data_IF_565409220863
#
_entry.id   IF_565409220863
#
_cell.length_a   1.000
_cell.length_b   1.000
_cell.length_c   1.000
_cell.angle_alpha   90.00
_cell.angle_beta   90.00
_cell.angle_gamma   90.00
#
_symmetry.space_group_name_H-M   'P 1'
#
loop_
_entity.id
_entity.type
_entity.pdbx_description
1 polymer ?
#
# COMPACT_ATOMS: atom_id res chain seq x y z
N UNK A 1 12.62 25.05 1.60
CA UNK A 1 11.43 24.39 0.49
C UNK A 1 11.99 22.74 0.69
N UNK A 2 12.51 22.12 0.54
CA UNK A 2 13.06 20.68 0.60
C UNK A 2 12.22 20.13 1.39
N UNK A 3 11.89 20.32 2.74
CA UNK A 3 11.10 19.65 3.87
C UNK A 3 9.29 19.82 3.16
N UNK A 4 8.68 21.18 3.05
CA UNK A 4 7.69 20.78 2.47
C UNK A 4 7.22 20.21 1.16
N UNK A 5 8.30 20.05 0.25
CA UNK A 5 7.73 19.14 -0.93
C UNK A 5 7.87 17.65 -0.20
N UNK A 6 8.83 17.18 0.49
CA UNK A 6 8.23 16.04 1.20
C UNK A 6 7.33 15.62 1.90
N UNK A 7 6.64 16.44 2.43
CA UNK A 7 5.47 16.59 3.64
C UNK A 7 4.35 16.67 2.75
N UNK A 8 4.71 17.62 1.75
CA UNK A 8 3.27 17.67 0.63
C UNK A 8 3.10 16.15 -0.38
N UNK A 9 4.13 15.91 -0.46
CA UNK A 9 4.36 14.51 -1.02
C UNK A 9 3.93 13.44 -0.38
N UNK A 10 4.47 13.39 0.69
CA UNK A 10 3.39 12.10 1.95
C UNK A 10 2.33 12.46 2.30
N UNK A 11 1.64 13.55 2.05
CA UNK A 11 0.33 13.89 2.64
C UNK A 11 -0.38 13.42 1.44
N UNK A 12 -0.39 13.82 0.02
CA UNK A 12 -0.63 12.65 -1.22
C UNK A 12 -0.52 11.36 -1.51
N UNK A 13 0.69 10.88 -1.11
CA UNK A 13 0.82 9.93 -1.53
C UNK A 13 -0.42 8.79 -0.21
N UNK A 14 -0.35 9.71 1.42
CA UNK A 14 -1.39 8.87 1.71
C UNK A 14 -2.97 9.04 1.13
N UNK A 15 -3.41 9.86 1.00
CA UNK A 15 -4.28 10.10 0.20
C UNK A 15 -4.98 9.36 -0.34
N UNK A 16 -3.98 9.08 -1.46
CA UNK A 16 -4.09 8.26 -2.32
C UNK A 16 -4.52 6.52 -1.82
N UNK A 17 -3.71 6.09 -0.51
CA UNK A 17 -3.54 5.37 0.45
C UNK A 17 -5.44 4.88 0.99
N UNK A 18 -6.26 6.02 1.38
CA UNK A 18 -7.46 6.48 2.01
C UNK A 18 -8.53 5.95 1.08
N UNK A 19 -8.11 6.78 0.19
CA UNK A 19 -9.21 6.57 -0.80
C UNK A 19 -10.34 5.67 -0.88
N UNK A 20 -11.06 5.18 -0.87
CA UNK A 20 -12.01 3.88 -0.66
C UNK A 20 -12.59 3.34 -2.38
N UNK A 21 -12.00 4.42 -3.47
CA UNK A 21 -12.51 4.05 -4.43
C UNK A 21 -12.04 2.59 -5.29
N UNK A 22 -11.56 2.57 -3.91
CA UNK A 22 -11.07 0.34 -4.70
C UNK A 22 -12.14 -0.63 -4.36
N UNK A 23 -12.89 -0.15 -3.21
CA UNK A 23 -13.59 -1.34 -2.67
C UNK A 23 -14.73 -2.16 -3.69
N UNK A 24 -14.73 -2.10 -4.93
CA UNK A 24 -15.58 -2.92 -6.27
C UNK A 24 -14.90 -3.85 -5.50
N UNK A 25 -15.44 -5.16 -5.70
CA UNK A 25 -15.25 -6.83 -5.89
C UNK A 25 -14.63 -7.29 -7.05
N UNK A 26 -15.26 -6.09 -8.34
CA UNK A 26 -14.66 -6.53 -9.65
C UNK A 26 -13.09 -6.01 -9.83
N UNK A 27 -12.66 -7.30 -10.45
CA UNK A 27 -11.46 -7.30 -11.07
C UNK A 27 -9.99 -7.06 -10.07
N UNK A 28 -10.00 -8.13 -9.30
CA UNK A 28 -9.06 -7.87 -7.82
C UNK A 28 -7.87 -8.02 -8.25
N UNK A 29 -7.55 -8.87 -8.99
CA UNK A 29 -6.37 -8.98 -9.77
C UNK A 29 -5.63 -8.13 -10.64
N UNK A 30 -6.09 -7.18 -10.93
CA UNK A 30 -6.14 -5.78 -11.55
C UNK A 30 -5.70 -4.76 -10.58
N UNK A 31 -6.62 -4.63 -9.71
CA UNK A 31 -5.71 -3.90 -8.26
C UNK A 31 -4.95 -4.43 -7.46
N UNK A 32 -4.62 -5.68 -7.32
CA UNK A 32 -3.33 -6.00 -7.08
C UNK A 32 -2.22 -5.46 -7.91
N UNK A 33 -1.77 -5.64 -9.02
CA UNK A 33 -0.75 -4.99 -9.76
C UNK A 33 -0.60 -3.48 -9.71
N UNK A 34 -1.90 -3.15 -9.24
CA UNK A 34 -2.10 -1.28 -9.20
C UNK A 34 -1.57 -0.94 -8.09
N UNK A 35 -1.57 -1.50 -7.12
CA UNK A 35 -1.08 -1.59 -6.03
C UNK A 35 0.59 -1.80 -5.75
N UNK A 36 0.88 -2.85 -6.16
CA UNK A 36 2.11 -3.44 -6.72
C UNK A 36 3.17 -2.04 -7.30
N UNK A 37 2.65 -1.60 -7.86
CA UNK A 37 3.01 -0.48 -8.82
C UNK A 37 3.21 0.55 -7.90
N UNK A 38 2.03 1.20 -7.04
CA UNK A 38 2.20 2.07 -6.13
C UNK A 38 2.70 1.99 -5.06
N UNK A 39 3.16 0.68 -4.81
CA UNK A 39 4.38 0.37 -3.71
C UNK A 39 5.55 0.39 -4.15
N UNK A 40 5.68 0.28 -5.52
CA UNK A 40 7.22 0.35 -6.26
C UNK A 40 7.88 1.37 -6.59
N UNK A 41 6.45 2.53 -6.59
CA UNK A 41 6.96 3.91 -6.23
C UNK A 41 7.38 4.62 -4.99
N UNK A 42 6.41 4.30 -4.07
CA UNK A 42 6.40 4.32 -2.78
C UNK A 42 8.11 4.25 -2.51
N UNK A 43 8.65 2.43 -2.45
CA UNK A 43 9.74 2.35 -2.03
C UNK A 43 11.05 3.00 -3.06
N UNK A 44 10.96 3.74 -4.38
CA UNK A 44 11.76 4.48 -4.51
C UNK A 44 12.11 5.37 -4.25
N UNK A 45 11.01 6.38 -3.64
CA UNK A 45 11.12 7.39 -2.85
C UNK A 45 12.23 7.28 -1.71
N UNK A 46 12.46 6.43 -0.98
CA UNK A 46 12.88 6.08 0.31
C UNK A 46 14.01 6.93 0.62
N UNK A 47 14.82 6.07 -0.21
CA UNK A 47 16.18 7.08 -0.07
C UNK A 47 16.33 8.78 -0.42
N UNK A 48 14.95 9.31 -0.60
CA UNK A 48 14.89 10.66 -0.84
C UNK A 48 14.71 10.99 0.48
N UNK A 49 13.71 9.96 1.54
CA UNK A 49 13.30 11.09 2.48
C UNK A 49 14.23 10.47 3.69
N UNK A 50 15.06 9.30 3.35
CA UNK A 50 15.79 9.03 4.27
C UNK A 50 17.09 10.16 4.49
N UNK A 51 17.46 11.04 3.18
CA UNK A 51 18.38 11.55 2.81
C UNK A 51 18.03 12.97 3.52
N UNK A 52 16.98 13.07 3.31
CA UNK A 52 16.43 14.24 3.95
C UNK A 52 16.20 14.53 5.85
N UNK A 53 15.58 13.53 6.28
CA UNK A 53 15.65 13.22 8.08
C UNK A 53 17.22 13.39 8.03
N UNK A 54 18.35 12.58 7.86
CA UNK A 54 19.89 12.47 8.16
C UNK A 54 20.28 13.65 7.86
N UNK A 55 20.03 14.21 7.09
CA UNK A 55 20.71 16.08 7.24
C UNK A 55 19.52 17.10 7.64
N UNK A 56 18.21 16.91 8.05
CA UNK A 56 17.56 17.51 8.99
C UNK A 56 18.14 17.34 10.49
N UNK A 57 18.47 16.15 10.62
CA UNK A 57 19.23 15.51 12.25
C UNK A 57 20.74 16.30 12.30
N UNK A 58 21.26 16.12 11.26
CA UNK A 58 22.52 17.27 11.21
C UNK A 58 22.40 18.37 11.16
N UNK A 59 21.35 19.10 11.03
CA UNK A 59 21.50 20.46 11.20
C UNK A 59 20.79 20.70 12.27
N UNK A 60 20.26 19.81 13.33
CA UNK A 60 19.98 19.76 14.40
C UNK A 60 20.97 19.42 15.43
N UNK A 61 21.82 18.61 15.26
CA UNK A 61 23.32 18.66 16.00
C UNK A 61 24.18 19.30 15.98
N UNK A 62 24.03 19.86 14.67
CA UNK A 62 25.40 20.97 14.80
C UNK A 62 24.49 22.25 15.48
N UNK A 63 23.56 22.33 16.01
CA UNK A 63 23.10 23.43 16.70
C UNK A 63 22.67 24.71 15.84
N UNK A 64 22.26 24.29 15.09
CA UNK A 64 21.92 25.41 13.81
C UNK A 64 20.94 26.15 14.17
N UNK A 65 20.94 27.70 13.65
CA UNK A 65 20.25 28.58 14.41
C UNK A 65 18.79 28.13 14.30
N UNK A 66 18.01 27.48 12.85
CA UNK A 66 16.98 27.05 12.43
C UNK A 66 16.20 26.22 13.85
N UNK A 67 17.27 25.02 14.67
CA UNK A 67 17.17 23.72 14.73
C UNK A 67 15.53 23.54 15.37
N UNK A 68 15.34 24.84 16.23
CA UNK A 68 14.04 24.70 17.05
C UNK A 68 12.91 24.45 15.59
N UNK A 69 12.91 25.20 14.62
CA UNK A 69 12.04 24.46 13.80
C UNK A 69 12.31 23.56 12.72
N UNK A 70 13.55 22.74 12.81
CA UNK A 70 13.52 21.97 11.42
C UNK A 70 13.45 20.88 12.48
N UNK A 71 13.36 20.81 13.62
CA UNK A 71 12.87 19.36 14.76
C UNK A 71 11.67 18.69 14.69
N UNK A 72 10.51 19.67 14.50
CA UNK A 72 9.33 19.42 14.40
C UNK A 72 9.06 18.75 12.84
N UNK A 73 9.43 19.52 12.27
CA UNK A 73 9.02 18.90 10.48
C UNK A 73 10.07 17.75 10.28
N UNK A 74 10.78 17.56 11.15
CA UNK A 74 11.18 15.81 10.86
C UNK A 74 10.63 15.00 11.42
N UNK A 75 10.38 15.09 12.89
CA UNK A 75 9.48 14.38 13.63
C UNK A 75 8.21 14.22 12.86
N UNK A 76 7.41 15.40 11.71
CA UNK A 76 6.24 15.31 10.79
C UNK A 76 6.67 14.08 9.79
N UNK A 77 7.72 14.62 9.15
CA UNK A 77 8.19 13.73 8.05
C UNK A 77 8.59 12.06 8.43
N UNK A 78 8.71 11.53 9.55
CA UNK A 78 9.07 10.04 9.72
C UNK A 78 7.54 9.90 10.31
N UNK A 79 7.10 10.42 11.30
CA UNK A 79 5.10 10.11 11.49
C UNK A 79 4.43 9.74 10.05
N UNK A 80 4.60 10.61 9.18
CA UNK A 80 3.80 10.62 7.95
C UNK A 80 4.25 8.95 6.95
N UNK A 81 5.73 9.35 7.08
CA UNK A 81 5.82 7.98 6.38
C UNK A 81 5.76 6.77 6.65
N UNK A 82 6.06 6.79 7.80
CA UNK A 82 5.44 5.60 9.00
C UNK A 82 3.87 5.02 8.68
N UNK A 83 2.83 6.10 8.93
CA UNK A 83 1.69 6.26 8.43
C UNK A 83 1.57 5.71 7.23
N UNK A 84 2.25 5.87 6.22
CA UNK A 84 2.16 5.43 4.43
C UNK A 84 2.81 4.37 4.67
N UNK A 85 3.65 3.73 5.05
CA UNK A 85 3.92 2.25 5.20
C UNK A 85 3.19 1.51 5.48
N UNK A 86 2.65 1.78 6.80
CA UNK A 86 1.49 1.22 7.30
C UNK A 86 0.00 0.91 6.53
N UNK A 87 -0.24 1.76 6.08
CA UNK A 87 -1.71 2.07 5.00
C UNK A 87 -1.12 1.12 3.71
N UNK A 88 0.28 1.07 3.30
CA UNK A 88 0.03 0.18 2.13
C UNK A 88 0.44 -1.65 2.78
N UNK A 89 0.85 -1.73 3.60
CA UNK A 89 0.66 -2.98 4.35
C UNK A 89 -0.97 -3.65 4.44
N UNK A 90 -1.62 -2.72 5.32
CA UNK A 90 -2.70 -2.71 5.74
C UNK A 90 -3.95 -3.60 4.16
N UNK A 91 -3.93 -2.32 3.32
CA UNK A 91 -4.29 -2.13 2.19
C UNK A 91 -3.65 -3.42 1.11
N UNK A 92 -2.24 -4.15 1.32
CA UNK A 92 -1.74 -5.01 0.65
C UNK A 92 -2.79 -6.06 1.49
N UNK A 93 -2.44 -6.54 2.84
CA UNK A 93 -3.48 -7.32 3.56
C UNK A 93 -4.51 -7.91 2.97
N UNK A 94 -5.60 -6.62 2.99
CA UNK A 94 -6.85 -7.07 2.66
C UNK A 94 -7.17 -7.32 1.31
N UNK A 95 -6.32 -6.97 -0.01
CA UNK A 95 -5.97 -7.35 -0.76
C UNK A 95 -6.03 -8.75 -1.16
N UNK A 96 -4.83 -9.24 -0.59
CA UNK A 96 -4.37 -10.53 -0.42
C UNK A 96 -5.25 -11.92 -0.32
N UNK A 97 -5.43 -11.15 0.98
CA UNK A 97 -6.78 -12.30 1.23
C UNK A 97 -8.07 -12.18 0.91
N UNK A 98 -8.41 -11.19 0.49
CA UNK A 98 -9.58 -11.35 -0.76
C UNK A 98 -9.44 -12.05 -1.59
N UNK A 99 -8.40 -12.08 -2.67
CA UNK A 99 -7.75 -13.04 -3.36
C UNK A 99 -7.89 -14.25 -3.37
N UNK A 100 -7.31 -14.85 -2.13
CA UNK A 100 -7.28 -16.36 -1.57
C UNK A 100 -9.00 -16.34 -1.72
N UNK A 101 -9.68 -15.66 -0.84
CA UNK A 101 -10.75 -15.86 -0.69
C UNK A 101 -11.69 -16.62 -1.84
N UNK A 102 -11.87 -15.60 -3.10
CA UNK A 102 -12.24 -15.66 -4.32
C UNK A 102 -12.04 -16.43 -4.71
N UNK A 103 -10.31 -17.40 -5.07
CA UNK A 103 -9.40 -18.17 -5.39
C UNK A 103 -10.14 -19.56 -4.87
N UNK A 104 -10.16 -19.63 -3.26
CA UNK A 104 -11.02 -20.83 -2.77
C UNK A 104 -12.84 -21.34 -3.30
N UNK A 105 -13.31 -20.11 -3.15
CA UNK A 105 -14.50 -19.56 -3.89
C UNK A 105 -14.63 -20.44 -5.26
N UNK A 106 -13.82 -20.20 -6.71
CA UNK A 106 -14.12 -20.11 -7.51
C UNK A 106 -13.79 -21.98 -7.36
N UNK A 107 -12.69 -22.38 -7.46
CA UNK A 107 -12.37 -23.80 -7.15
C UNK A 107 -13.03 -24.96 -6.22
N UNK A 108 -13.78 -24.48 -5.34
CA UNK A 108 -14.71 -25.30 -4.85
C UNK A 108 -16.19 -25.22 -5.37
N UNK A 109 -16.47 -24.05 -6.26
CA UNK A 109 -17.25 -24.29 -7.58
C UNK A 109 -17.17 -24.78 -8.85
N UNK A 110 -15.91 -24.68 -9.25
CA UNK A 110 -15.41 -25.52 -10.15
C UNK A 110 -15.55 -26.49 -9.56
N UNK A 111 -14.67 -27.56 -8.97
CA UNK A 111 -14.89 -28.84 -8.39
C UNK A 111 -16.38 -29.60 -7.73
N UNK A 112 -16.84 -29.31 -6.97
CA UNK A 112 -18.53 -29.21 -7.02
C UNK A 112 -19.38 -29.62 -8.21
N UNK A 113 -19.21 -28.55 -9.34
CA UNK A 113 -19.81 -28.50 -10.81
C UNK A 113 -19.30 -29.87 -11.70
N UNK A 114 -17.51 -30.22 -11.15
CA UNK A 114 -17.23 -31.73 -11.98
C UNK A 114 -17.84 -32.71 -11.04
N UNK A 115 -18.51 -32.42 -10.08
CA UNK A 115 -18.55 -33.58 -8.96
C UNK A 115 -20.29 -33.85 -9.87
N UNK A 116 -20.83 -32.74 -9.75
CA UNK A 116 -22.52 -32.88 -10.44
C UNK A 116 -22.23 -33.58 -11.69
N UNK A 117 -21.07 -33.51 -12.60
CA UNK A 117 -21.57 -33.70 -13.71
C UNK A 117 -20.96 -35.37 -13.84
N UNK A 118 -19.89 -35.64 -13.03
CA UNK A 118 -19.31 -37.48 -13.15
C UNK A 118 -20.45 -37.73 -12.25
N UNK A 119 -21.44 -37.62 -11.38
CA UNK A 119 -22.26 -38.50 -10.77
C UNK A 119 -23.46 -38.51 -10.93
N UNK A 120 -23.94 -37.23 -11.99
CA UNK A 120 -24.90 -37.21 -12.82
C UNK A 120 -24.40 -38.92 -13.65
N UNK A 121 -25.66 -39.71 -13.98
CA UNK A 121 -25.50 -40.99 -14.56
C UNK A 121 -25.68 -40.39 -16.05
N UNK A 122 -24.89 -41.37 -17.05
CA UNK A 122 -24.93 -40.66 -18.29
C UNK A 122 -26.29 -41.06 -18.87
N UNK A 123 -27.45 -39.72 -19.05
CA UNK A 123 -28.34 -40.73 -19.93
C UNK A 123 -27.58 -41.03 -21.31
N UNK A 124 -27.26 -42.31 -21.38
CA UNK A 124 -27.11 -43.41 -22.32
C UNK A 124 -28.70 -43.42 -22.91
N UNK A 125 -28.71 -43.28 -24.08
CA UNK A 125 -29.90 -43.16 -25.19
C UNK A 125 -30.46 -41.61 -25.15
#
# INVERSE_FOLDING_TARGET
>A
MLFLQAISWLNEKISITVDESWTDPSNLQGKLQKHQTFEAEVMANQNRILSIATEGGHMIDAGHYAAKEIEPRMKQIQELWNELLENCRNKRSKLVDAHKVLKRHRSHCERSHCDYYISSPLTSQ
#
